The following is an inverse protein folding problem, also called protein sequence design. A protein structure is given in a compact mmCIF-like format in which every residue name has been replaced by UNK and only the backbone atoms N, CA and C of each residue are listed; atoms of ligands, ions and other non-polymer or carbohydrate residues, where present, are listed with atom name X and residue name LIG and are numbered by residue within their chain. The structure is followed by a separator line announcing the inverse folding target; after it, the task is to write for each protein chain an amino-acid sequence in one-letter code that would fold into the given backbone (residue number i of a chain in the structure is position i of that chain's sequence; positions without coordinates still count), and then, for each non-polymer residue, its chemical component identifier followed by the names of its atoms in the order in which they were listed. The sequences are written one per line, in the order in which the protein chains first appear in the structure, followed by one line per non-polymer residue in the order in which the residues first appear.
data_IF_185468149995
#
_entry.id   IF_185468149995
#
_cell.length_a   1.000
_cell.length_b   1.000
_cell.length_c   1.000
_cell.angle_alpha   90.00
_cell.angle_beta   90.00
_cell.angle_gamma   90.00
#
_symmetry.space_group_name_H-M   'P 1'
#
loop_
_entity.id
_entity.type
_entity.pdbx_description
1 polymer ?
#
# COMPACT_ATOMS: atom_id res chain seq x y z
N UNK A 1 -28.50 54.40 14.43
CA UNK A 1 -28.38 53.42 15.35
C UNK A 1 -28.79 53.69 16.59
N UNK A 2 -29.75 53.09 16.85
CA UNK A 2 -30.05 53.68 18.58
C UNK A 2 -30.14 51.98 19.75
N UNK A 3 -28.24 52.38 19.73
CA UNK A 3 -28.07 51.40 21.07
C UNK A 3 -28.60 51.40 22.36
N UNK A 4 -30.12 50.65 22.35
CA UNK A 4 -30.73 50.65 23.47
C UNK A 4 -29.58 49.91 24.59
N UNK A 5 -28.93 51.09 25.71
CA UNK A 5 -28.47 50.30 26.72
C UNK A 5 -29.14 49.32 27.44
N UNK A 6 -28.79 47.76 27.27
CA UNK A 6 -29.05 46.69 27.94
C UNK A 6 -29.58 47.36 29.24
N UNK A 7 -30.70 46.81 29.88
CA UNK A 7 -31.02 47.15 31.53
C UNK A 7 -30.27 45.97 32.40
N UNK A 8 -30.24 46.55 33.63
CA UNK A 8 -29.26 45.45 34.27
C UNK A 8 -29.66 44.10 34.33
N UNK A 9 -30.83 44.24 34.47
CA UNK A 9 -31.41 42.28 34.03
C UNK A 9 -30.96 41.73 33.48
N UNK A 10 -31.05 42.33 32.57
CA UNK A 10 -30.33 42.05 30.92
C UNK A 10 -29.20 42.17 30.92
N UNK A 11 -27.98 42.32 31.97
CA UNK A 11 -26.48 41.89 31.71
C UNK A 11 -26.50 40.69 32.59
N UNK A 12 -27.28 40.96 33.91
CA UNK A 12 -27.05 39.39 35.12
C UNK A 12 -27.32 38.61 34.66
N UNK A 13 -28.38 38.58 33.52
CA UNK A 13 -29.00 36.99 33.15
C UNK A 13 -27.76 36.58 31.95
N UNK A 14 -27.41 37.69 31.32
CA UNK A 14 -25.98 37.62 30.32
C UNK A 14 -24.88 36.90 30.76
N UNK A 15 -24.28 37.80 32.29
CA UNK A 15 -23.09 37.12 33.24
C UNK A 15 -23.40 35.57 34.10
N UNK A 16 -24.95 35.48 33.99
CA UNK A 16 -25.35 34.11 34.49
C UNK A 16 -25.08 32.82 33.31
N UNK A 17 -25.92 33.18 31.96
CA UNK A 17 -25.30 32.25 30.99
C UNK A 17 -23.92 32.20 30.40
N UNK A 18 -23.51 33.08 30.36
CA UNK A 18 -21.36 33.67 30.01
C UNK A 18 -21.06 32.87 30.92
N UNK A 19 -21.16 32.70 32.79
CA UNK A 19 -20.53 32.12 33.59
C UNK A 19 -20.77 30.48 33.32
N UNK A 20 -21.91 29.89 33.16
CA UNK A 20 -22.35 28.54 32.53
C UNK A 20 -21.55 28.07 31.89
N UNK A 21 -21.47 28.85 30.30
CA UNK A 21 -20.82 28.32 29.20
C UNK A 21 -19.37 28.68 30.00
N UNK A 22 -18.58 29.26 30.66
CA UNK A 22 -17.17 29.49 30.49
C UNK A 22 -16.75 27.96 31.85
N UNK A 23 -17.81 27.49 32.69
CA UNK A 23 -17.88 26.59 33.12
C UNK A 23 -17.78 24.97 32.43
N UNK A 24 -18.41 24.93 31.59
CA UNK A 24 -18.50 24.42 30.33
C UNK A 24 -17.57 23.65 29.29
N UNK A 25 -17.12 25.16 28.79
CA UNK A 25 -15.72 25.14 28.47
C UNK A 25 -14.65 24.86 28.83
N UNK A 26 -14.58 24.93 30.42
CA UNK A 26 -13.47 24.34 30.83
C UNK A 26 -13.67 23.17 31.40
N UNK A 27 -15.06 22.43 31.76
CA UNK A 27 -14.94 21.28 31.56
C UNK A 27 -14.79 20.24 30.56
N UNK A 28 -14.90 20.77 28.94
CA UNK A 28 -14.26 20.41 27.61
C UNK A 28 -12.96 20.24 27.22
N UNK A 29 -12.29 21.40 27.64
CA UNK A 29 -11.08 21.48 27.87
C UNK A 29 -10.44 20.69 29.18
N UNK A 30 -10.85 20.09 29.83
CA UNK A 30 -10.20 19.51 30.98
C UNK A 30 -10.58 18.01 30.44
N UNK A 31 -11.45 17.86 29.87
CA UNK A 31 -11.80 16.34 29.02
C UNK A 31 -10.91 15.96 27.55
N UNK A 32 -10.98 17.09 26.87
CA UNK A 32 -9.85 17.18 25.76
C UNK A 32 -8.55 16.90 26.20
N UNK A 33 -7.82 17.52 27.35
CA UNK A 33 -6.80 16.98 27.70
C UNK A 33 -6.69 16.39 27.78
N UNK A 34 -7.39 15.55 29.07
CA UNK A 34 -7.57 13.71 29.26
C UNK A 34 -7.09 12.80 28.19
N UNK A 35 -7.88 13.56 27.16
CA UNK A 35 -8.09 12.52 25.77
C UNK A 35 -6.77 12.68 24.98
N UNK A 36 -5.99 13.25 25.23
CA UNK A 36 -4.50 14.13 24.71
C UNK A 36 -3.70 12.97 25.17
N UNK A 37 -3.99 13.20 26.47
CA UNK A 37 -3.00 12.38 27.22
C UNK A 37 -3.08 10.76 27.47
N UNK A 38 -3.98 10.45 26.77
CA UNK A 38 -4.49 9.12 26.73
C UNK A 38 -3.66 8.94 25.33
N UNK A 39 -4.09 9.92 24.30
CA UNK A 39 -3.69 9.29 22.60
C UNK A 39 -1.72 9.48 22.75
N UNK A 40 -1.40 10.30 23.83
CA UNK A 40 0.24 10.24 23.70
C UNK A 40 0.55 9.33 24.40
N UNK A 41 -0.06 8.58 25.63
CA UNK A 41 0.43 7.05 26.05
C UNK A 41 0.31 5.89 24.91
N UNK A 42 -0.58 5.91 24.39
CA UNK A 42 -0.92 4.75 23.69
C UNK A 42 0.50 4.56 22.46
N UNK A 43 0.58 5.91 21.67
CA UNK A 43 1.39 6.19 20.94
C UNK A 43 2.57 6.31 20.98
N UNK A 44 3.27 6.11 22.41
CA UNK A 44 4.36 5.91 23.20
C UNK A 44 4.59 4.44 23.50
N UNK A 45 3.17 3.66 24.10
CA UNK A 45 3.41 2.38 23.95
C UNK A 45 3.45 1.47 22.49
N UNK A 46 2.96 1.92 20.97
CA UNK A 46 3.19 1.60 19.96
C UNK A 46 4.70 1.80 19.56
N UNK A 47 5.20 2.69 20.02
CA UNK A 47 6.53 3.76 19.62
C UNK A 47 7.53 2.35 20.18
N UNK A 48 7.28 1.74 21.71
CA UNK A 48 7.59 0.75 22.49
C UNK A 48 7.67 -0.75 21.68
N UNK A 49 6.59 -1.30 21.72
CA UNK A 49 6.20 -2.32 20.69
C UNK A 49 7.49 -1.95 19.27
N UNK A 50 7.12 -1.08 18.82
CA UNK A 50 8.06 -0.95 17.18
C UNK A 50 8.93 -0.97 16.87
N UNK A 51 9.95 -0.68 18.78
CA UNK A 51 11.47 -0.76 18.86
C UNK A 51 11.79 -1.79 18.93
N UNK A 52 11.19 -2.70 20.22
CA UNK A 52 10.90 -3.95 20.09
C UNK A 52 10.80 -5.32 18.81
N UNK A 53 10.12 -4.79 17.86
CA UNK A 53 9.86 -5.79 16.50
C UNK A 53 10.98 -5.39 15.92
N UNK A 54 11.82 -4.21 15.97
CA UNK A 54 12.88 -3.58 15.10
C UNK A 54 14.06 -4.02 15.47
N UNK A 55 14.43 -4.45 17.19
CA UNK A 55 15.33 -5.05 17.47
C UNK A 55 15.13 -6.66 17.34
N UNK A 56 13.91 -7.49 17.39
CA UNK A 56 13.91 -8.75 16.66
C UNK A 56 14.16 -8.86 15.30
N UNK A 57 13.77 -8.21 14.87
CA UNK A 57 14.11 -8.45 13.24
C UNK A 57 15.87 -8.49 12.86
N UNK A 58 16.17 -7.61 13.36
CA UNK A 58 17.73 -7.30 13.39
C UNK A 58 18.58 -8.44 13.84
N UNK A 59 17.85 -9.24 14.91
CA UNK A 59 18.80 -10.06 15.64
C UNK A 59 18.69 -11.01 14.73
N UNK A 60 17.59 -11.27 14.24
CA UNK A 60 16.70 -12.66 13.54
C UNK A 60 17.54 -12.34 11.66
N UNK A 61 18.25 -11.37 11.63
CA UNK A 61 19.34 -10.97 10.71
C UNK A 61 20.52 -11.38 10.98
N UNK A 62 20.91 -11.27 12.14
CA UNK A 62 22.48 -11.18 12.19
C UNK A 62 22.36 -12.74 12.65
N UNK A 63 21.19 -13.87 12.79
CA UNK A 63 21.24 -15.01 12.97
C UNK A 63 20.83 -16.03 11.63
N UNK A 64 20.41 -14.79 10.88
CA UNK A 64 20.70 -15.80 9.50
C UNK A 64 22.26 -15.53 8.47
N UNK A 65 22.26 -14.43 9.16
CA UNK A 65 23.82 -14.33 8.52
C UNK A 65 25.19 -15.11 9.46
N UNK A 66 24.93 -15.23 10.75
CA UNK A 66 25.69 -16.18 11.35
C UNK A 66 25.78 -17.72 11.51
N UNK A 67 24.33 -18.05 11.06
CA UNK A 67 24.15 -19.53 10.81
C UNK A 67 24.53 -19.67 8.92
N UNK A 68 25.04 -18.75 8.38
CA UNK A 68 25.28 -19.05 6.80
C UNK A 68 24.32 -19.21 5.88
N UNK A 69 22.82 -19.19 6.33
CA UNK A 69 21.48 -19.46 5.66
C UNK A 69 21.12 -17.86 4.65
N UNK A 70 22.20 -17.80 4.59
CA UNK A 70 22.59 -16.15 2.93
C UNK A 70 23.42 -17.37 2.40
N UNK A 71 23.99 -17.93 2.43
CA UNK A 71 25.06 -18.74 1.60
C UNK A 71 24.31 -19.77 0.96
N UNK A 72 23.30 -20.80 1.78
CA UNK A 72 22.37 -21.38 0.85
C UNK A 72 21.35 -20.61 -0.18
N UNK A 73 20.95 -19.46 0.36
CA UNK A 73 20.04 -18.96 -0.31
C UNK A 73 20.81 -17.92 -1.84
N UNK A 74 22.56 -17.62 -1.42
CA UNK A 74 22.92 -17.47 -2.60
C UNK A 74 23.13 -18.42 -3.63
N UNK A 75 24.02 -19.33 -2.78
CA UNK A 75 23.56 -21.42 -3.75
C UNK A 75 22.76 -21.54 -4.55
N UNK A 76 21.31 -21.28 -4.02
CA UNK A 76 19.92 -21.25 -4.57
C UNK A 76 19.88 -20.50 -5.28
N UNK A 77 20.81 -19.35 -5.88
CA UNK A 77 20.26 -18.30 -6.92
C UNK A 77 21.17 -18.93 -7.95
N UNK A 78 22.02 -19.47 -7.66
CA UNK A 78 22.91 -20.12 -9.10
C UNK A 78 22.05 -21.35 -9.33
N UNK A 79 20.83 -21.76 -8.77
CA UNK A 79 20.24 -22.82 -9.42
C UNK A 79 18.89 -22.38 -10.01
N UNK A 80 18.79 -20.79 -9.49
CA UNK A 80 17.39 -20.20 -10.46
C UNK A 80 17.49 -20.24 -11.94
N UNK A 81 18.66 -20.03 -12.67
CA UNK A 81 18.71 -20.44 -13.99
C UNK A 81 18.42 -21.79 -14.38
N UNK A 82 18.36 -22.97 -13.82
CA UNK A 82 17.68 -23.91 -13.99
C UNK A 82 16.32 -23.79 -13.85
N UNK A 83 15.80 -23.72 -12.70
CA UNK A 83 14.53 -23.22 -12.16
C UNK A 83 13.60 -22.45 -13.81
N UNK A 84 14.55 -21.63 -13.96
CA UNK A 84 13.77 -20.69 -15.21
C UNK A 84 13.58 -21.49 -16.75
N UNK A 85 14.60 -22.15 -17.22
CA UNK A 85 14.14 -23.57 -17.36
C UNK A 85 13.19 -24.20 -17.70
N UNK A 86 12.94 -24.57 -16.65
CA UNK A 86 11.47 -25.79 -16.00
C UNK A 86 10.50 -25.34 -17.28
N UNK A 87 10.10 -24.10 -17.50
CA UNK A 87 9.07 -24.07 -18.82
C UNK A 87 9.15 -24.38 -20.10
N UNK A 88 10.92 -24.82 -20.55
CA UNK A 88 11.43 -25.08 -21.85
C UNK A 88 11.51 -26.42 -21.46
N UNK A 89 11.54 -27.08 -20.36
CA UNK A 89 10.96 -28.53 -19.84
C UNK A 89 9.77 -28.90 -19.93
N UNK A 90 8.73 -28.37 -19.40
CA UNK A 90 7.85 -28.56 -20.08
C UNK A 90 6.73 -28.89 -21.21
N UNK A 91 7.69 -28.23 -22.06
CA UNK A 91 6.91 -28.35 -23.51
C UNK A 91 7.34 -29.59 -24.12
N UNK A 92 7.34 -30.42 -23.67
CA UNK A 92 6.86 -31.43 -24.43
C UNK A 92 5.48 -31.77 -24.37
N UNK A 93 5.60 -32.08 -25.74
CA UNK A 93 4.04 -32.33 -26.52
C UNK A 93 3.69 -33.83 -26.15
N UNK A 94 2.65 -33.54 -25.35
CA UNK A 94 1.47 -34.48 -24.95
C UNK A 94 0.97 -35.48 -25.60
N UNK A 95 1.78 -36.39 -26.59
CA UNK A 95 1.33 -37.15 -27.95
C UNK A 95 1.07 -38.57 -27.62
N UNK A 96 0.05 -39.62 -28.27
CA UNK A 96 -0.21 -40.23 -27.64
C UNK A 96 0.02 -41.72 -28.27
N UNK A 97 0.52 -42.30 -27.34
CA UNK A 97 0.62 -44.00 -28.02
C UNK A 97 2.35 -44.73 -28.08
N UNK A 98 2.62 -46.29 -27.86
CA UNK A 98 3.16 -46.78 -27.67
C UNK A 98 4.35 -46.65 -26.69
N UNK A 99 4.18 -47.66 -25.66
CA UNK A 99 5.58 -48.82 -25.62
C UNK A 99 6.91 -48.54 -25.20
N UNK A 100 7.09 -48.78 -23.91
CA UNK A 100 8.59 -49.49 -23.31
C UNK A 100 9.59 -49.24 -23.18
N UNK A 101 9.58 -48.68 -21.96
CA UNK A 101 10.87 -48.91 -20.54
C UNK A 101 11.72 -47.85 -20.39
N UNK A 102 12.05 -47.72 -19.10
CA UNK A 102 13.57 -47.01 -19.05
C UNK A 102 13.40 -45.45 -18.86
N UNK A 103 13.13 -45.04 -17.78
CA UNK A 103 13.45 -44.11 -17.32
C UNK A 103 13.66 -43.90 -15.81
N UNK A 104 14.25 -45.08 -15.42
CA UNK A 104 14.92 -44.92 -14.45
C UNK A 104 16.35 -44.33 -14.27
N UNK A 105 16.47 -42.83 -13.88
CA UNK A 105 17.68 -42.40 -13.08
C UNK A 105 17.35 -40.88 -13.03
N UNK A 106 16.22 -40.82 -11.98
CA UNK A 106 16.49 -39.51 -11.08
C UNK A 106 15.52 -39.99 -10.21
N UNK A 107 16.59 -40.42 -9.29
CA UNK A 107 16.19 -41.31 -8.06
C UNK A 107 15.93 -40.26 -7.03
N UNK A 108 14.38 -40.27 -6.54
CA UNK A 108 14.24 -40.24 -4.85
C UNK A 108 13.58 -41.39 -4.45
N UNK A 109 14.03 -41.82 -3.52
CA UNK A 109 13.53 -43.46 -3.34
C UNK A 109 12.84 -42.62 -2.16
N UNK A 110 11.43 -43.40 -1.56
CA UNK A 110 10.81 -43.62 -0.93
C UNK A 110 10.81 -43.58 0.24
N UNK A 111 10.91 -42.23 0.90
CA UNK A 111 10.37 -41.44 2.23
C UNK A 111 9.12 -41.67 2.65
N UNK A 112 9.14 -42.44 3.26
CA UNK A 112 7.64 -42.77 4.20
C UNK A 112 6.86 -41.79 4.93
N UNK A 113 5.72 -41.04 5.12
CA UNK A 113 5.05 -40.50 6.12
C UNK A 113 5.43 -38.80 6.21
N UNK A 114 4.32 -38.49 5.30
CA UNK A 114 3.91 -37.26 6.10
C UNK A 114 4.92 -35.65 5.56
N UNK A 115 3.80 -35.19 4.66
CA UNK A 115 2.98 -33.82 4.10
C UNK A 115 4.14 -33.16 3.04
N UNK A 116 4.25 -33.65 2.28
CA UNK A 116 4.99 -33.52 0.81
C UNK A 116 3.27 -32.59 0.12
N UNK A 117 2.40 -32.69 0.57
CA UNK A 117 1.17 -32.49 -0.35
C UNK A 117 0.94 -30.27 -0.25
N UNK A 118 1.91 -29.92 1.04
CA UNK A 118 1.88 -28.46 1.19
C UNK A 118 2.70 -27.84 0.04
N UNK A 119 3.83 -27.89 -0.19
CA UNK A 119 4.89 -27.67 -1.59
C UNK A 119 4.31 -27.31 -2.73
N UNK A 120 3.19 -28.06 -3.33
CA UNK A 120 2.89 -27.37 -4.44
C UNK A 120 2.19 -26.18 -4.96
N UNK A 121 1.34 -25.62 -3.66
CA UNK A 121 0.64 -24.33 -4.34
C UNK A 121 1.63 -23.03 -3.91
N UNK A 122 2.34 -23.14 -2.98
CA UNK A 122 4.14 -22.04 -2.76
C UNK A 122 4.54 -21.69 -4.09
N UNK A 123 5.32 -22.49 -4.66
CA UNK A 123 5.86 -22.01 -6.03
C UNK A 123 4.69 -21.51 -7.72
N UNK A 124 3.53 -22.17 -7.73
CA UNK A 124 2.94 -21.34 -8.46
C UNK A 124 2.40 -20.36 -8.29
N UNK A 125 2.18 -19.76 -6.97
CA UNK A 125 1.97 -18.74 -6.39
C UNK A 125 2.83 -17.90 -6.20
N UNK A 126 4.21 -17.82 -6.30
CA UNK A 126 5.31 -17.22 -5.87
C UNK A 126 5.53 -17.04 -7.72
N UNK A 127 5.50 -17.41 -8.75
CA UNK A 127 6.05 -17.51 -10.05
C UNK A 127 4.73 -16.32 -10.62
N UNK A 128 3.60 -16.62 -10.25
CA UNK A 128 2.20 -15.47 -10.15
C UNK A 128 2.46 -14.16 -9.83
N UNK A 129 2.83 -14.28 -8.55
CA UNK A 129 3.03 -12.81 -7.80
C UNK A 129 4.17 -12.02 -8.54
N UNK A 130 5.46 -12.82 -8.59
CA UNK A 130 6.32 -12.38 -10.16
C UNK A 130 5.64 -12.00 -10.98
N UNK A 131 5.37 -12.40 -11.95
CA UNK A 131 4.27 -11.87 -13.12
C UNK A 131 3.53 -10.60 -12.79
N UNK A 132 2.98 -10.75 -11.71
CA UNK A 132 2.21 -9.42 -11.66
C UNK A 132 2.96 -7.99 -11.20
N UNK A 133 3.79 -8.30 -10.45
CA UNK A 133 5.07 -7.19 -10.00
C UNK A 133 5.55 -6.96 -11.25
N UNK A 134 6.12 -7.92 -12.54
CA UNK A 134 7.12 -7.55 -13.51
C UNK A 134 5.93 -6.77 -14.59
N UNK A 135 5.00 -6.78 -14.55
CA UNK A 135 3.60 -6.26 -15.06
C UNK A 135 3.18 -5.16 -14.43
N UNK A 136 3.11 -4.63 -13.23
CA UNK A 136 2.92 -3.59 -12.62
C UNK A 136 4.32 -2.71 -12.89
N UNK A 137 5.22 -3.33 -13.09
CA UNK A 137 6.61 -2.26 -13.32
C UNK A 137 6.65 -1.73 -14.55
N UNK A 138 6.53 -2.91 -15.97
CA UNK A 138 6.21 -2.05 -16.78
C UNK A 138 4.95 -1.39 -17.41
N UNK A 139 3.80 -1.65 -16.70
CA UNK A 139 2.87 -0.18 -16.70
C UNK A 139 3.68 1.03 -16.15
N UNK A 140 4.25 0.96 -14.66
CA UNK A 140 5.16 2.07 -14.52
C UNK A 140 6.11 2.46 -15.39
N UNK A 141 6.73 1.89 -15.69
CA UNK A 141 7.87 2.53 -16.73
C UNK A 141 7.06 3.31 -18.12
N UNK A 142 6.00 2.60 -18.72
CA UNK A 142 5.30 3.35 -19.83
C UNK A 142 4.66 4.51 -18.82
N UNK A 143 4.07 4.73 -17.77
CA UNK A 143 3.20 6.04 -17.18
C UNK A 143 4.52 6.96 -17.04
N UNK A 144 5.79 6.57 -17.03
CA UNK A 144 6.51 7.45 -16.62
C UNK A 144 6.88 8.19 -18.06
N UNK A 145 7.29 6.90 -19.28
CA UNK A 145 7.72 7.53 -20.27
C UNK A 145 6.90 8.70 -21.30
N UNK A 146 5.42 8.28 -20.46
CA UNK A 146 4.47 9.32 -21.13
C UNK A 146 4.40 10.81 -20.20
N UNK A 147 4.73 10.80 -19.09
CA UNK A 147 4.67 11.63 -17.97
C UNK A 147 6.16 12.58 -18.36
N UNK A 148 7.31 11.92 -19.06
CA UNK A 148 8.45 12.42 -19.04
C UNK A 148 8.52 13.31 -20.62
N UNK A 149 7.40 13.00 -21.57
CA UNK A 149 7.18 13.10 -22.78
C UNK A 149 6.45 14.20 -22.69
N UNK A 150 5.56 14.71 -21.47
CA UNK A 150 4.66 15.76 -21.36
C UNK A 150 5.49 16.61 -20.77
N UNK A 151 6.42 16.45 -20.01
CA UNK A 151 7.56 17.41 -19.40
C UNK A 151 8.69 18.06 -20.69
N UNK A 152 9.26 17.15 -21.79
CA UNK A 152 10.06 17.19 -23.02
C UNK A 152 8.92 18.62 -23.93
N UNK A 153 7.74 18.61 -23.75
CA UNK A 153 6.78 19.05 -24.40
C UNK A 153 6.62 20.43 -24.14
N UNK A 154 6.17 20.23 -22.45
CA UNK A 154 6.25 21.89 -22.14
C UNK A 154 7.49 22.24 -22.00
N UNK A 155 9.03 21.88 -21.55
CA UNK A 155 9.85 22.37 -22.13
C UNK A 155 10.27 23.49 -22.94
N UNK A 156 9.54 22.57 -24.19
CA UNK A 156 10.03 22.86 -25.42
C UNK A 156 8.97 24.01 -26.03
N UNK A 157 7.85 24.31 -25.27
CA UNK A 157 6.96 25.64 -25.77
C UNK A 157 8.22 26.63 -25.79
N UNK A 158 7.97 27.52 -26.90
CA UNK A 158 8.32 28.62 -26.66
C UNK A 158 8.19 29.71 -25.14
N UNK A 159 9.53 29.99 -24.75
CA UNK A 159 9.24 30.68 -24.00
C UNK A 159 8.74 32.31 -24.34
N UNK A 160 7.36 32.14 -24.64
CA UNK A 160 6.67 33.43 -24.62
C UNK A 160 6.84 34.37 -22.97
N UNK A 161 7.91 35.20 -22.88
CA UNK A 161 7.76 36.19 -21.77
C UNK A 161 6.52 37.09 -21.65
N UNK A 162 4.99 36.66 -22.08
CA UNK A 162 3.99 37.91 -22.63
C UNK A 162 3.14 36.92 -21.57
N UNK A 163 3.01 37.65 -20.75
CA UNK A 163 1.20 37.24 -19.85
C UNK A 163 0.09 37.65 -21.09
N UNK A 164 -0.37 36.58 -22.00
CA UNK A 164 -1.74 36.48 -22.27
C UNK A 164 -2.61 35.46 -21.80
N UNK A 165 -3.65 35.41 -21.55
CA UNK A 165 -4.46 34.27 -21.10
C UNK A 165 -4.28 32.69 -21.98
N UNK A 166 -4.10 33.71 -23.51
CA UNK A 166 -4.45 32.90 -24.49
C UNK A 166 -3.28 31.89 -25.04
N UNK A 167 -2.28 32.77 -24.66
CA UNK A 167 -0.93 31.92 -24.78
C UNK A 167 -0.91 30.95 -23.64
N UNK A 168 -1.26 30.73 -22.64
CA UNK A 168 -0.82 29.49 -21.69
C UNK A 168 -1.77 28.50 -21.95
N UNK A 169 -3.12 28.14 -22.66
CA UNK A 169 -4.09 27.23 -23.26
C UNK A 169 -3.03 25.93 -23.65
N UNK A 170 -2.06 25.98 -24.34
CA UNK A 170 -1.31 24.64 -24.53
C UNK A 170 -0.57 23.99 -22.97
N UNK A 171 0.34 24.85 -22.44
CA UNK A 171 0.94 24.61 -21.06
C UNK A 171 -0.39 23.60 -20.30
N UNK A 172 -1.64 24.81 -20.05
CA UNK A 172 -2.23 24.45 -19.09
C UNK A 172 -2.94 23.01 -19.60
N UNK A 173 -3.20 22.60 -20.99
CA UNK A 173 -3.65 21.42 -21.38
C UNK A 173 -3.05 19.90 -21.35
N UNK A 174 -1.30 20.40 -21.66
CA UNK A 174 -0.66 19.43 -21.10
C UNK A 174 -0.55 18.75 -19.60
N UNK A 175 -0.75 20.32 -18.74
CA UNK A 175 -0.36 19.93 -17.11
C UNK A 175 -1.82 19.26 -16.76
N UNK A 176 -2.57 19.37 -17.39
CA UNK A 176 -4.40 18.65 -16.95
C UNK A 176 -4.12 17.05 -17.55
N UNK A 177 -3.35 16.64 -18.75
CA UNK A 177 -2.86 15.82 -18.91
C UNK A 177 -2.40 15.23 -17.89
N UNK A 178 -1.41 15.62 -17.96
CA UNK A 178 -0.17 15.09 -16.69
C UNK A 178 -0.69 14.45 -15.18
N UNK A 179 -2.12 15.21 -15.10
CA UNK A 179 -2.56 15.60 -14.18
C UNK A 179 -3.70 13.99 -13.66
N UNK A 180 -4.08 13.70 -14.97
CA UNK A 180 -5.17 12.75 -15.61
C UNK A 180 -4.41 11.64 -15.52
N UNK A 181 -2.77 11.28 -16.08
CA UNK A 181 -2.23 10.60 -16.24
C UNK A 181 -1.91 10.13 -15.14
N UNK A 182 -1.49 10.63 -13.62
CA UNK A 182 -1.30 10.51 -12.13
C UNK A 182 -2.21 9.78 -11.62
N UNK A 183 -3.40 10.57 -11.87
CA UNK A 183 -4.75 10.08 -11.38
C UNK A 183 -4.88 8.95 -11.75
N UNK A 184 -4.81 7.90 -12.96
CA UNK A 184 -5.30 6.81 -13.41
C UNK A 184 -4.52 6.19 -13.07
N UNK A 185 -2.74 6.30 -12.87
CA UNK A 185 -2.16 5.36 -11.63
C UNK A 185 -2.59 4.53 -10.44
N UNK A 186 -2.75 6.25 -9.85
CA UNK A 186 -3.41 5.76 -8.63
C UNK A 186 -4.49 5.47 -8.19
N UNK A 187 -5.29 5.64 -8.82
CA UNK A 187 -6.68 4.86 -9.12
C UNK A 187 -6.55 3.41 -9.18
N UNK A 188 -5.77 3.07 -10.13
CA UNK A 188 -5.42 1.58 -10.33
C UNK A 188 -4.48 0.75 -9.62
N UNK A 189 -3.94 1.20 -8.93
CA UNK A 189 -3.09 1.07 -7.68
C UNK A 189 -4.14 0.95 -6.26
N UNK A 190 -5.20 1.39 -6.23
CA UNK A 190 -6.02 1.76 -5.22
C UNK A 190 -7.14 0.32 -5.62
N UNK A 191 -7.46 0.39 -6.62
CA UNK A 191 -7.71 -0.70 -7.04
C UNK A 191 -7.53 -2.26 -6.76
N UNK A 192 -6.18 -2.83 -6.72
CA UNK A 192 -5.53 -3.71 -6.46
C UNK A 192 -5.03 -3.60 -5.44
N UNK A 193 -4.99 -2.74 -4.71
CA UNK A 193 -5.07 -2.66 -2.77
C UNK A 193 -6.00 -3.27 -2.13
N UNK A 194 -7.48 -3.97 -2.66
CA UNK A 194 -8.47 -4.08 -2.07
C UNK A 194 -8.86 -5.15 -1.82
N UNK A 195 -7.98 -6.21 -2.46
CA UNK A 195 -8.19 -7.49 -2.04
C UNK A 195 -7.33 -7.78 -0.98
N UNK A 196 -7.73 -7.64 0.06
CA UNK A 196 -7.25 -7.84 1.17
C UNK A 196 -7.63 -7.49 2.31
N UNK A 197 -8.73 -7.41 2.95
CA UNK A 197 -9.13 -7.21 3.99
C UNK A 197 -11.05 -7.48 4.25
N UNK A 198 -11.21 -8.33 5.06
CA UNK A 198 -12.10 -9.41 4.95
C UNK A 198 -13.42 -8.16 5.27
N UNK A 199 -14.76 -9.15 4.50
CA UNK A 199 -15.90 -8.54 4.54
C UNK A 199 -16.55 -7.92 6.25
N UNK A 200 -17.03 -7.15 6.77
CA UNK A 200 -17.98 -6.63 7.60
C UNK A 200 -19.15 -6.33 6.65
N UNK A 201 -19.98 -7.45 6.88
CA UNK A 201 -21.94 -7.02 6.60
C UNK A 201 -22.73 -5.96 7.34
N UNK A 202 -23.04 -5.22 6.38
CA UNK A 202 -23.72 -3.95 6.81
C UNK A 202 -25.43 -4.50 7.86
N UNK A 203 -24.91 -4.42 9.06
CA UNK A 203 -26.33 -4.77 9.90
C UNK A 203 -26.82 -3.67 9.72
N UNK A 204 -28.11 -4.18 8.96
CA UNK A 204 -29.33 -3.15 9.02
C UNK A 204 -29.95 -2.65 10.41
N UNK A 205 -30.36 -1.36 10.26
CA UNK A 205 -31.02 -0.79 11.93
C UNK A 205 -32.20 -0.11 10.70
N UNK A 206 -33.69 -0.42 10.52
CA UNK A 206 -34.72 0.21 10.70
C UNK A 206 -35.08 1.18 11.31
N UNK A 207 -35.60 2.04 10.55
CA UNK A 207 -36.22 3.40 11.62
C UNK A 207 -37.78 3.11 11.97
N UNK A 208 -38.24 3.54 13.35
CA UNK A 208 -38.82 3.59 13.73
C UNK A 208 -38.61 3.81 15.51
N UNK A 209 -40.25 5.19 16.21
CA UNK A 209 -41.60 5.57 15.36
C UNK A 209 -40.82 7.47 15.98
#
# INVERSE_FOLDING_TARGET
MSGSIASYDQLVRQVEALKKENTHLRRELEDNSSHLSKLENETSDMKEVLKHLQGKLEQEARVMVSSGQTEVLDQLKGFIPLLSLFPLLARFPAGPGAGLASAQHWGWGPWSGGSVTALYPLPFSRCFLLSEIEKEEKEKLWYYMQLQSLSTRLDELPHVETVSPWSQGPARDLSHQGSLLCQAHLGAGRSQGLMGCGGLSPSSESPAP
#
